data_IF_020032240411
#
_entry.id   IF_020032240411
#
_cell.length_a   1.000
_cell.length_b   1.000
_cell.length_c   1.000
_cell.angle_alpha   90.00
_cell.angle_beta   90.00
_cell.angle_gamma   90.00
#
_symmetry.space_group_name_H-M   'P 1'
#
loop_
_entity.id
_entity.type
_entity.pdbx_description
1 polymer ?
#
# COMPACT_ATOMS: atom_id res chain seq x y z
N UNK A 1 85.92 18.30 -42.71
CA UNK A 1 84.95 18.67 -41.89
C UNK A 1 83.58 18.35 -42.56
N UNK A 2 82.60 17.01 -42.31
CA UNK A 2 81.44 16.62 -42.72
C UNK A 2 80.53 16.65 -42.31
N UNK A 3 79.59 17.44 -42.66
CA UNK A 3 78.13 17.40 -41.84
C UNK A 3 76.93 16.55 -41.94
N UNK A 4 76.89 15.48 -41.19
CA UNK A 4 75.96 14.86 -41.15
C UNK A 4 74.78 15.56 -40.73
N UNK A 5 73.65 15.22 -41.87
CA UNK A 5 71.93 15.67 -41.32
C UNK A 5 71.23 14.34 -40.47
N UNK A 6 70.56 14.37 -39.53
CA UNK A 6 70.18 13.51 -39.00
C UNK A 6 68.83 13.78 -39.64
N UNK A 7 67.88 13.17 -40.40
CA UNK A 7 66.72 13.38 -40.79
C UNK A 7 66.03 12.57 -39.72
N UNK A 8 65.10 12.94 -38.52
CA UNK A 8 64.39 12.16 -37.78
C UNK A 8 62.93 11.64 -38.17
N UNK A 9 62.72 10.68 -38.87
CA UNK A 9 61.01 10.75 -39.24
C UNK A 9 60.21 10.45 -38.08
N UNK A 10 59.37 11.42 -38.17
CA UNK A 10 58.24 11.49 -36.76
C UNK A 10 57.23 10.78 -37.43
N UNK A 11 56.90 9.46 -37.07
CA UNK A 11 55.85 8.58 -36.96
C UNK A 11 54.50 9.40 -36.33
N UNK A 12 53.55 9.99 -36.48
CA UNK A 12 52.48 10.11 -35.97
C UNK A 12 51.66 8.83 -35.55
N UNK A 13 51.03 8.50 -34.64
CA UNK A 13 49.98 7.33 -34.39
C UNK A 13 48.80 7.74 -35.20
N UNK A 14 48.06 7.06 -36.19
CA UNK A 14 46.86 7.57 -36.44
C UNK A 14 45.97 6.47 -35.60
N UNK A 15 45.82 7.74 -34.51
CA UNK A 15 44.13 7.00 -33.69
C UNK A 15 43.12 7.02 -34.85
N UNK A 16 42.73 5.86 -34.90
CA UNK A 16 41.67 5.69 -35.80
C UNK A 16 40.11 5.63 -34.25
N UNK A 17 39.38 6.82 -34.74
CA UNK A 17 38.48 7.22 -33.90
C UNK A 17 37.55 5.96 -34.24
N UNK A 18 37.14 5.32 -33.48
CA UNK A 18 36.04 4.25 -33.43
C UNK A 18 35.27 5.03 -33.30
N UNK A 19 34.00 4.86 -34.78
CA UNK A 19 32.43 5.79 -34.29
C UNK A 19 32.07 5.12 -33.56
N UNK A 20 32.00 5.35 -31.93
CA UNK A 20 30.50 5.19 -31.04
C UNK A 20 29.54 5.14 -32.20
N UNK A 21 28.51 3.86 -32.05
CA UNK A 21 27.26 3.94 -32.20
C UNK A 21 26.53 5.21 -31.59
N UNK A 22 26.05 5.74 -32.12
CA UNK A 22 25.33 7.34 -31.75
C UNK A 22 24.18 6.82 -30.58
N UNK A 23 24.33 7.00 -29.65
CA UNK A 23 23.10 6.69 -28.45
C UNK A 23 21.89 6.41 -28.60
N UNK A 24 21.31 5.34 -28.59
CA UNK A 24 19.88 4.60 -28.75
C UNK A 24 18.67 6.18 -28.69
N UNK A 25 17.51 6.03 -29.16
CA UNK A 25 16.31 7.46 -29.31
C UNK A 25 16.09 6.96 -27.79
N UNK A 26 15.74 8.14 -27.12
CA UNK A 26 15.09 8.00 -25.71
C UNK A 26 13.81 7.24 -25.74
N UNK A 27 13.30 6.34 -25.23
CA UNK A 27 12.05 5.60 -25.27
C UNK A 27 10.95 6.81 -23.62
N UNK A 28 10.02 7.06 -24.47
CA UNK A 28 8.79 7.56 -23.00
C UNK A 28 8.03 6.14 -22.47
N UNK A 29 7.81 5.79 -21.24
CA UNK A 29 7.53 5.08 -20.80
C UNK A 29 7.56 5.64 -19.19
N UNK A 30 6.10 5.30 -19.08
CA UNK A 30 4.50 4.98 -19.40
C UNK A 30 4.45 6.56 -19.94
N UNK A 31 3.65 6.74 -20.84
CA UNK A 31 2.80 7.48 -21.77
C UNK A 31 1.42 7.76 -21.52
N UNK A 32 0.78 8.11 -20.62
CA UNK A 32 -0.46 8.70 -20.15
C UNK A 32 -1.41 9.25 -22.11
N UNK A 33 -2.16 8.96 -22.59
CA UNK A 33 -3.03 9.44 -23.67
C UNK A 33 -4.15 10.06 -23.44
N UNK A 34 -4.04 11.52 -24.07
CA UNK A 34 -5.43 11.44 -23.77
C UNK A 34 -6.92 11.45 -23.91
N UNK A 35 -6.48 10.40 -24.21
CA UNK A 35 -8.26 9.21 -24.01
C UNK A 35 -7.83 8.94 -22.69
N UNK A 36 -6.94 8.66 -21.66
CA UNK A 36 -6.20 7.73 -20.76
C UNK A 36 -6.05 6.48 -20.56
N UNK A 37 -5.48 6.47 -22.04
CA UNK A 37 -4.94 4.74 -22.13
C UNK A 37 -3.32 5.30 -21.79
N UNK A 38 -2.75 4.28 -21.56
CA UNK A 38 -1.30 4.35 -21.32
C UNK A 38 -0.12 3.32 -22.05
N UNK A 39 0.08 3.72 -22.41
CA UNK A 39 1.11 3.12 -24.16
C UNK A 39 2.85 2.65 -22.94
N UNK A 40 3.05 1.61 -22.44
CA UNK A 40 3.93 1.13 -22.39
C UNK A 40 5.42 0.98 -23.27
N UNK A 41 6.50 1.05 -22.97
CA UNK A 41 7.83 0.71 -23.70
C UNK A 41 8.60 0.16 -23.58
N UNK A 42 9.64 -0.80 -23.69
CA UNK A 42 10.42 -1.28 -23.38
C UNK A 42 11.68 -1.89 -24.27
N UNK A 43 12.70 -1.97 -23.89
CA UNK A 43 13.92 -1.81 -25.22
C UNK A 43 14.41 -2.90 -24.36
N UNK A 44 14.35 -3.69 -25.11
CA UNK A 44 15.26 -5.47 -25.13
C UNK A 44 15.48 -5.71 -26.45
N UNK A 45 16.35 -5.34 -27.05
CA UNK A 45 16.63 -5.82 -28.75
C UNK A 45 17.02 -7.98 -28.67
N UNK A 46 17.06 -8.41 -27.61
CA UNK A 46 17.68 -9.60 -27.32
C UNK A 46 16.56 -10.77 -27.19
N UNK A 47 15.49 -10.37 -26.19
CA UNK A 47 14.24 -10.63 -25.43
C UNK A 47 13.62 -11.31 -27.03
N UNK A 48 12.76 -12.77 -26.57
CA UNK A 48 12.20 -13.26 -27.54
C UNK A 48 10.59 -12.96 -27.07
N UNK A 49 10.44 -12.40 -25.86
CA UNK A 49 8.84 -12.26 -25.08
C UNK A 49 8.99 -11.24 -24.18
N UNK A 50 7.95 -9.93 -24.49
CA UNK A 50 8.57 -9.39 -23.17
C UNK A 50 6.69 -9.35 -22.92
N UNK A 51 6.33 -9.03 -21.80
CA UNK A 51 4.72 -9.32 -21.29
C UNK A 51 4.75 -7.70 -20.35
N UNK A 52 3.32 -7.26 -20.10
CA UNK A 52 3.45 -6.01 -19.69
C UNK A 52 2.10 -6.86 -18.22
N UNK A 53 2.84 -6.54 -17.20
CA UNK A 53 2.30 -7.16 -15.96
C UNK A 53 1.51 -5.74 -15.01
N UNK A 54 0.14 -5.64 -15.30
CA UNK A 54 -0.44 -4.18 -14.36
C UNK A 54 -1.59 -4.85 -13.39
N UNK A 55 -1.24 -3.92 -12.30
CA UNK A 55 -2.04 -3.96 -11.18
C UNK A 55 -3.58 -4.12 -11.97
N UNK A 56 -4.29 -4.75 -11.38
CA UNK A 56 -5.61 -5.04 -11.43
C UNK A 56 -6.18 -5.64 -13.13
N UNK A 57 -4.92 -6.60 -13.87
CA UNK A 57 -5.22 -6.49 -15.32
C UNK A 57 -4.05 -8.40 -15.22
N UNK A 58 -4.73 -8.87 -16.34
CA UNK A 58 -3.88 -10.21 -16.49
C UNK A 58 -2.67 -9.46 -17.27
N UNK A 59 -1.41 -10.12 -17.11
CA UNK A 59 -0.91 -9.98 -18.21
C UNK A 59 -0.53 -9.75 -19.59
N UNK A 60 -0.13 -8.87 -20.37
CA UNK A 60 -0.69 -8.85 -21.94
C UNK A 60 0.89 -9.08 -22.79
N UNK A 61 0.91 -9.55 -23.96
CA UNK A 61 1.83 -9.34 -24.57
C UNK A 61 2.16 -8.26 -25.36
N UNK A 62 3.38 -7.75 -25.20
CA UNK A 62 3.69 -6.63 -26.07
C UNK A 62 4.23 -6.86 -27.38
N UNK A 63 4.11 -6.26 -28.63
CA UNK A 63 4.56 -6.32 -29.94
C UNK A 63 6.04 -5.24 -29.95
N UNK A 64 7.06 -6.10 -30.69
CA UNK A 64 8.29 -5.48 -30.78
C UNK A 64 8.94 -5.20 -32.15
N UNK A 65 8.89 -3.65 -32.05
CA UNK A 65 9.36 -3.40 -33.66
C UNK A 65 10.75 -3.15 -33.96
N UNK A 66 11.07 -2.99 -34.82
CA UNK A 66 12.51 -3.00 -35.67
C UNK A 66 13.77 -2.72 -35.02
N UNK A 67 13.58 -1.78 -34.50
CA UNK A 67 14.58 -0.93 -33.45
C UNK A 67 14.77 -1.77 -32.14
N UNK A 68 14.02 -3.03 -31.93
CA UNK A 68 14.21 -3.66 -30.54
C UNK A 68 13.06 -3.18 -29.23
N UNK A 69 12.32 -2.36 -29.94
CA UNK A 69 11.33 -1.60 -28.62
C UNK A 69 10.47 -2.36 -28.56
N UNK A 70 10.12 -3.61 -27.64
CA UNK A 70 8.81 -3.70 -27.45
C UNK A 70 7.56 -2.67 -26.65
N UNK A 71 6.02 -2.58 -27.37
CA UNK A 71 5.40 -1.31 -27.02
C UNK A 71 3.88 -2.47 -26.46
N UNK A 72 3.02 -1.69 -25.83
CA UNK A 72 1.81 -2.38 -25.83
C UNK A 72 1.45 -0.37 -25.34
N UNK A 73 -0.37 -0.42 -25.86
CA UNK A 73 -1.22 0.52 -25.68
C UNK A 73 -2.52 -0.70 -24.58
N UNK A 74 -2.72 0.10 -23.66
CA UNK A 74 -4.07 -0.22 -22.95
C UNK A 74 -5.25 0.97 -23.79
N UNK A 75 -6.43 -0.29 -23.19
CA UNK A 75 -7.73 0.32 -23.37
C UNK A 75 -7.98 1.70 -22.49
N UNK A 76 -8.48 2.69 -22.28
CA UNK A 76 -8.33 4.13 -21.50
C UNK A 76 -9.28 3.28 -20.44
N UNK A 77 -7.98 3.94 -19.35
CA UNK A 77 -8.16 3.51 -17.90
C UNK A 77 -8.62 4.47 -16.74
N UNK A 78 -9.57 3.83 -15.48
CA UNK A 78 -10.09 4.94 -15.03
C UNK A 78 -8.98 5.35 -14.08
N UNK A 79 -9.46 7.34 -13.90
CA UNK A 79 -8.43 7.79 -12.69
C UNK A 79 -7.62 7.20 -11.15
N UNK A 80 -6.56 6.49 -11.60
CA UNK A 80 -5.95 6.08 -10.42
C UNK A 80 -4.22 5.70 -10.77
N UNK A 81 -3.43 5.24 -9.56
CA UNK A 81 -2.13 4.91 -9.74
C UNK A 81 -2.40 3.27 -9.63
N UNK A 82 -1.68 3.01 -10.82
CA UNK A 82 -1.33 1.15 -11.53
C UNK A 82 0.26 1.31 -10.81
N UNK A 83 0.36 0.27 -10.50
CA UNK A 83 1.39 -0.57 -10.35
C UNK A 83 1.42 -1.40 -11.44
N UNK A 84 2.67 -1.47 -12.01
CA UNK A 84 2.85 -2.26 -13.19
C UNK A 84 4.75 -2.89 -13.23
N UNK A 85 5.26 -3.84 -13.73
CA UNK A 85 6.28 -4.14 -14.21
C UNK A 85 6.27 -4.96 -15.87
N UNK A 86 7.52 -5.45 -16.09
CA UNK A 86 7.79 -5.88 -17.66
C UNK A 86 8.11 -7.41 -17.50
N UNK A 87 8.19 -8.52 -17.84
CA UNK A 87 8.22 -9.42 -18.01
C UNK A 87 9.08 -9.88 -19.03
N UNK A 88 10.39 -9.98 -19.28
CA UNK A 88 10.93 -10.60 -20.31
C UNK A 88 11.74 -11.87 -20.27
N UNK A 89 11.28 -12.46 -20.83
CA UNK A 89 11.50 -14.05 -21.22
C UNK A 89 11.70 -14.90 -19.47
N UNK A 90 10.41 -14.37 -18.39
CA UNK A 90 9.93 -14.96 -17.40
C UNK A 90 10.61 -14.11 -16.15
N UNK A 91 11.71 -13.06 -16.60
CA UNK A 91 12.07 -12.57 -15.57
C UNK A 91 11.38 -11.09 -15.51
N UNK A 92 10.90 -10.68 -14.55
CA UNK A 92 10.29 -9.59 -14.02
C UNK A 92 11.11 -8.30 -14.06
N UNK A 93 10.87 -7.61 -14.55
CA UNK A 93 11.91 -5.79 -14.46
C UNK A 93 11.20 -4.87 -14.11
N UNK A 94 11.82 -3.85 -14.00
CA UNK A 94 11.39 -2.57 -13.86
C UNK A 94 11.52 -1.67 -14.65
N UNK A 95 10.71 -0.57 -15.03
CA UNK A 95 10.73 -0.08 -16.23
C UNK A 95 11.76 1.03 -16.07
N UNK A 96 12.81 1.08 -16.84
CA UNK A 96 13.89 1.87 -16.30
C UNK A 96 14.07 3.38 -16.89
N UNK A 97 12.90 4.09 -17.73
CA UNK A 97 12.33 5.12 -17.79
C UNK A 97 11.52 5.49 -16.90
N UNK A 98 10.78 4.88 -15.94
CA UNK A 98 10.00 5.37 -15.10
C UNK A 98 10.76 5.63 -13.41
N UNK A 99 10.95 6.49 -12.96
CA UNK A 99 11.38 6.95 -11.84
C UNK A 99 10.86 6.39 -10.47
N UNK A 100 9.14 6.54 -10.83
CA UNK A 100 8.35 6.73 -9.42
C UNK A 100 7.98 4.56 -9.52
N UNK A 101 7.92 4.74 -8.24
CA UNK A 101 8.23 3.23 -7.83
C UNK A 101 6.91 3.09 -6.29
N UNK A 102 6.59 1.90 -6.76
CA UNK A 102 6.01 1.04 -5.46
C UNK A 102 6.85 0.43 -4.66
N UNK A 103 6.58 0.66 -3.90
CA UNK A 103 7.83 -0.18 -2.60
C UNK A 103 6.69 -1.25 -2.30
N UNK A 104 7.98 -2.51 -1.97
CA UNK A 104 7.17 -3.29 -1.44
C UNK A 104 8.45 -4.42 -0.74
N UNK A 105 8.49 -5.22 0.34
CA UNK A 105 9.41 -5.76 0.62
C UNK A 105 9.85 -6.90 -0.39
N UNK A 106 9.15 -7.36 -0.71
CA UNK A 106 8.89 -8.06 -1.67
C UNK A 106 8.84 -8.78 -3.60
N UNK A 107 8.08 -7.52 -3.27
CA UNK A 107 7.72 -7.30 -5.13
C UNK A 107 7.71 -5.91 -5.27
N UNK A 108 8.65 -5.23 -5.89
CA UNK A 108 8.86 -3.92 -6.16
C UNK A 108 8.35 -3.77 -7.71
N UNK A 109 7.35 -2.53 -8.02
CA UNK A 109 6.47 -2.54 -9.01
C UNK A 109 7.07 -1.09 -9.76
N UNK A 110 6.72 -0.08 -10.72
CA UNK A 110 6.77 0.68 -10.92
C UNK A 110 5.30 1.88 -11.11
N UNK A 111 5.02 2.46 -10.86
CA UNK A 111 3.80 3.72 -11.07
C UNK A 111 3.83 4.81 -11.73
N UNK A 112 2.56 4.10 -12.64
CA UNK A 112 2.03 5.17 -13.55
C UNK A 112 0.38 5.82 -12.78
N UNK A 113 0.53 7.17 -12.95
CA UNK A 113 -0.71 7.95 -12.55
C UNK A 113 -1.52 8.20 -13.92
N UNK A 114 -2.64 8.02 -13.42
CA UNK A 114 -3.54 8.29 -14.90
C UNK A 114 -4.18 9.27 -13.66
N UNK A 115 -4.26 10.46 -14.38
CA UNK A 115 -5.69 11.46 -13.43
C UNK A 115 -6.34 11.83 -14.19
N UNK A 116 -7.14 12.06 -12.83
CA UNK A 116 -8.79 12.31 -12.88
C UNK A 116 -8.97 13.70 -12.40
N UNK A 117 -10.63 14.03 -12.31
CA UNK A 117 -10.57 15.62 -11.74
C UNK A 117 -10.60 15.43 -10.53
N UNK A 118 -10.32 16.79 -9.81
CA UNK A 118 -10.34 16.92 -8.65
C UNK A 118 -11.22 16.55 -7.46
N UNK A 119 -12.15 15.75 -8.16
CA UNK A 119 -13.57 15.29 -7.27
C UNK A 119 -12.87 13.63 -6.75
N UNK A 120 -11.91 12.89 -7.17
CA UNK A 120 -11.13 11.74 -7.20
C UNK A 120 -10.58 12.01 -5.94
N UNK A 121 -10.52 11.00 -4.84
CA UNK A 121 -10.31 11.36 -3.50
C UNK A 121 -9.02 11.37 -3.39
N UNK A 122 -8.33 10.99 -4.40
CA UNK A 122 -6.74 9.96 -3.96
C UNK A 122 -5.57 11.38 -5.00
N UNK A 123 -6.67 12.50 -5.83
CA UNK A 123 -6.05 13.36 -6.36
C UNK A 123 -5.22 14.25 -5.90
N UNK A 124 -3.85 14.71 -5.68
CA UNK A 124 -3.76 15.99 -5.05
C UNK A 124 -4.26 17.25 -5.85
N UNK A 125 -4.62 17.60 -4.70
CA UNK A 125 -5.90 18.79 -4.95
C UNK A 125 -4.98 20.60 -4.01
N UNK A 126 -5.66 21.43 -4.37
CA UNK A 126 -5.00 22.84 -4.14
C UNK A 126 -6.00 22.54 -2.54
N UNK A 127 -6.06 22.02 -1.80
CA UNK A 127 -7.08 22.13 -0.59
C UNK A 127 -5.46 22.28 0.59
N UNK A 128 -5.86 22.68 2.03
CA UNK A 128 -4.94 22.39 2.98
C UNK A 128 -4.36 20.88 3.17
N UNK A 129 -3.02 20.91 3.89
CA UNK A 129 -2.67 19.89 3.73
C UNK A 129 -2.02 19.33 5.15
N UNK A 130 -2.17 17.84 5.56
CA UNK A 130 -2.05 17.63 7.15
C UNK A 130 -0.43 17.28 6.79
N UNK A 131 0.39 16.87 8.06
CA UNK A 131 1.95 16.09 7.79
C UNK A 131 2.01 14.93 8.20
N UNK A 132 2.88 14.48 7.77
CA UNK A 132 3.71 13.10 8.11
C UNK A 132 4.71 12.85 8.52
N UNK A 133 4.72 12.11 9.71
CA UNK A 133 5.63 12.21 10.48
C UNK A 133 6.07 11.00 10.79
N UNK A 134 7.62 10.44 10.72
CA UNK A 134 8.36 9.07 10.71
C UNK A 134 8.87 8.95 11.84
N UNK A 135 8.46 7.99 12.89
CA UNK A 135 9.06 7.52 13.70
C UNK A 135 9.88 6.02 13.89
N UNK A 136 10.55 6.14 14.91
CA UNK A 136 11.63 5.00 15.07
C UNK A 136 11.35 4.36 16.21
N UNK A 137 11.23 3.05 16.40
CA UNK A 137 11.22 2.92 17.99
C UNK A 137 11.91 1.36 18.32
N UNK A 138 12.29 1.04 19.40
CA UNK A 138 12.95 -0.22 19.42
C UNK A 138 11.60 -1.05 20.51
N UNK A 139 11.38 -2.30 19.83
CA UNK A 139 10.40 -2.71 20.30
C UNK A 139 10.60 -4.40 21.21
N UNK A 140 10.71 -3.82 22.58
CA UNK A 140 10.35 -4.89 23.53
C UNK A 140 9.46 -6.37 22.78
N UNK A 141 8.47 -5.93 22.76
CA UNK A 141 7.81 -7.34 22.58
C UNK A 141 8.32 -8.10 21.41
N UNK A 142 8.16 -7.48 20.78
CA UNK A 142 9.10 -8.21 19.37
C UNK A 142 10.43 -8.04 19.33
N UNK A 143 11.06 -6.76 19.36
CA UNK A 143 12.56 -7.73 19.56
C UNK A 143 13.35 -7.17 18.97
N UNK A 144 12.81 -6.30 17.74
CA UNK A 144 13.65 -5.47 16.55
C UNK A 144 13.38 -4.29 16.85
N UNK A 145 14.20 -3.33 15.68
CA UNK A 145 13.90 -1.92 15.41
C UNK A 145 12.83 -1.69 14.57
N UNK A 146 11.32 -0.95 14.95
CA UNK A 146 10.52 -0.79 14.22
C UNK A 146 10.29 0.79 13.96
N UNK A 147 9.01 0.89 13.03
CA UNK A 147 8.67 1.95 12.39
C UNK A 147 6.90 2.00 12.89
N UNK A 148 7.04 3.39 12.65
CA UNK A 148 5.34 4.29 12.49
C UNK A 148 5.10 5.32 11.61
N UNK A 149 4.41 5.46 10.95
CA UNK A 149 4.11 7.20 10.09
C UNK A 149 2.99 7.19 11.20
N UNK A 150 2.70 8.87 11.25
CA UNK A 150 2.01 9.23 11.55
C UNK A 150 1.08 10.83 10.80
N UNK A 151 -0.02 10.55 10.34
CA UNK A 151 -0.54 11.72 9.41
C UNK A 151 -1.36 12.36 10.64
N UNK A 152 -1.00 13.81 10.77
CA UNK A 152 -1.64 14.87 11.50
C UNK A 152 -2.84 15.74 10.40
N UNK A 153 -3.57 16.06 10.70
CA UNK A 153 -4.69 16.87 9.65
C UNK A 153 -3.76 18.20 9.56
N UNK A 154 -4.73 18.91 8.64
CA UNK A 154 -4.23 20.31 8.44
C UNK A 154 -4.77 21.11 9.95
N UNK A 155 -3.90 21.79 10.11
CA UNK A 155 -3.96 22.74 11.24
C UNK A 155 -3.99 22.06 12.26
N UNK A 156 -3.59 20.94 12.43
CA UNK A 156 -3.00 20.36 13.74
C UNK A 156 -3.01 21.26 14.84
N UNK A 157 -3.38 21.27 16.42
CA UNK A 157 -2.91 21.91 17.59
C UNK A 157 -2.39 20.67 18.35
N UNK A 158 -1.52 20.90 19.07
CA UNK A 158 -0.91 19.53 20.22
C UNK A 158 -1.31 20.17 21.33
N UNK A 159 -1.82 21.84 21.08
CA UNK A 159 -2.30 22.20 22.46
C UNK A 159 -4.00 22.35 22.53
N UNK A 160 -4.52 21.77 21.29
CA UNK A 160 -6.05 22.15 21.36
C UNK A 160 -6.80 21.48 22.67
N UNK A 161 -7.78 22.13 22.77
CA UNK A 161 -8.54 21.38 24.55
C UNK A 161 -9.06 19.74 23.83
N UNK A 162 -9.96 20.22 22.55
CA UNK A 162 -10.46 18.69 22.57
C UNK A 162 -9.50 18.11 21.51
N UNK A 163 -9.05 16.40 22.10
CA UNK A 163 -7.69 16.38 21.65
C UNK A 163 -8.88 14.97 20.21
N UNK A 164 -7.92 14.96 19.48
CA UNK A 164 -8.32 14.35 17.95
C UNK A 164 -8.19 13.05 18.49
N UNK A 165 -9.06 12.66 17.63
CA UNK A 165 -9.59 10.92 17.60
C UNK A 165 -8.64 10.23 16.30
N UNK A 166 -8.37 9.09 16.91
CA UNK A 166 -7.10 7.76 16.38
C UNK A 166 -7.68 7.16 15.50
N UNK A 167 -7.22 7.56 14.08
CA UNK A 167 -7.30 5.68 13.30
C UNK A 167 -6.13 5.04 12.99
N UNK A 168 -5.61 3.64 13.92
CA UNK A 168 -4.68 2.98 13.57
C UNK A 168 -5.11 2.16 11.92
N UNK A 169 -4.25 2.18 11.40
CA UNK A 169 -4.29 1.93 9.68
C UNK A 169 -3.02 0.68 9.17
N UNK A 170 -3.55 0.08 9.07
CA UNK A 170 -2.56 -1.36 8.86
C UNK A 170 -2.43 -1.80 7.43
N UNK A 171 -1.23 -1.89 7.14
CA UNK A 171 -0.87 -2.44 5.77
C UNK A 171 -0.63 -3.91 5.68
N UNK A 172 -1.06 -4.10 4.08
CA UNK A 172 -0.85 -5.86 4.06
C UNK A 172 0.28 -6.53 3.92
N UNK A 173 0.37 -7.38 3.93
CA UNK A 173 1.45 -8.96 3.83
C UNK A 173 2.19 -8.22 2.53
N UNK A 174 3.71 -8.25 2.29
CA UNK A 174 5.03 -7.70 2.04
C UNK A 174 4.79 -6.24 1.90
N UNK A 175 4.17 -5.30 2.55
CA UNK A 175 3.86 -3.81 2.61
C UNK A 175 4.90 -3.44 3.46
N UNK A 176 4.98 -1.96 4.29
CA UNK A 176 5.62 -1.51 5.10
C UNK A 176 5.15 -0.43 5.72
N UNK A 177 5.30 0.19 6.27
CA UNK A 177 4.77 1.01 7.68
C UNK A 177 4.37 2.16 6.24
N UNK A 178 5.25 2.22 5.69
CA UNK A 178 5.05 3.52 4.49
C UNK A 178 3.91 3.25 3.90
N UNK A 179 3.42 1.62 3.32
CA UNK A 179 2.57 1.54 2.38
C UNK A 179 1.32 2.77 2.21
N UNK A 180 0.70 2.90 3.00
CA UNK A 180 -0.50 3.47 3.40
C UNK A 180 -0.41 5.08 2.63
N UNK A 181 0.89 5.48 3.07
CA UNK A 181 1.21 6.85 2.44
C UNK A 181 1.68 7.15 1.16
N UNK A 182 2.84 6.51 0.91
CA UNK A 182 3.39 6.04 -0.50
C UNK A 182 2.89 5.42 -1.31
N UNK A 183 1.52 4.41 -0.85
CA UNK A 183 1.06 3.83 -2.38
C UNK A 183 -0.58 4.04 -2.35
N UNK A 184 -1.08 3.82 -0.98
CA UNK A 184 -2.54 3.94 -0.41
C UNK A 184 -3.36 5.84 -1.00
N UNK A 185 -2.13 6.46 -0.50
CA UNK A 185 -2.20 7.99 -0.64
C UNK A 185 -3.58 8.01 0.43
N UNK A 186 -3.31 7.88 1.93
CA UNK A 186 -4.20 7.91 2.61
C UNK A 186 -4.48 9.11 3.19
N UNK A 187 -2.83 10.17 3.45
CA UNK A 187 -2.92 11.59 3.44
C UNK A 187 -3.45 12.37 2.52
N UNK A 188 -3.49 11.99 1.09
CA UNK A 188 -3.98 12.56 0.01
C UNK A 188 -6.07 12.46 0.20
N UNK A 189 -6.13 11.17 0.42
CA UNK A 189 -7.71 11.22 1.00
C UNK A 189 -8.49 12.16 1.82
N UNK A 190 -7.53 11.78 3.17
CA UNK A 190 -7.83 12.60 4.12
C UNK A 190 -7.80 14.17 4.05
N UNK A 191 -6.77 14.51 3.55
CA UNK A 191 -6.84 16.02 3.32
C UNK A 191 -7.88 16.54 2.37
N UNK A 192 -8.30 15.92 1.57
CA UNK A 192 -9.42 16.29 0.93
C UNK A 192 -10.75 16.10 1.23
N UNK A 193 -10.89 14.57 1.67
CA UNK A 193 -12.19 14.64 2.90
C UNK A 193 -12.32 15.53 4.14
N UNK A 194 -11.22 16.30 4.43
CA UNK A 194 -11.42 16.93 5.23
C UNK A 194 -12.03 18.50 4.72
N UNK A 195 -11.26 18.62 3.65
CA UNK A 195 -11.98 20.00 3.41
C UNK A 195 -12.81 20.22 2.45
N UNK A 196 -13.45 19.10 2.34
CA UNK A 196 -14.99 18.70 1.66
C UNK A 196 -15.69 18.82 2.44
N UNK A 197 -15.22 18.59 4.25
CA UNK A 197 -16.02 18.84 5.43
C UNK A 197 -16.90 17.14 5.95
N UNK A 198 -16.41 15.71 4.92
CA UNK A 198 -16.83 14.75 4.71
C UNK A 198 -16.28 13.74 5.30
N UNK A 199 -15.04 14.01 5.88
CA UNK A 199 -14.64 13.49 7.18
C UNK A 199 -13.81 14.42 8.36
N UNK A 200 -13.96 14.07 9.37
CA UNK A 200 -13.21 14.53 10.48
C UNK A 200 -12.19 14.97 10.86
N UNK A 201 -11.11 15.65 11.27
CA UNK A 201 -10.39 16.04 11.49
C UNK A 201 -9.89 14.85 12.30
N UNK A 202 -8.61 14.15 11.83
CA UNK A 202 -8.26 12.79 12.70
C UNK A 202 -6.79 12.58 12.99
N UNK A 203 -5.93 12.25 14.14
CA UNK A 203 -4.80 11.55 13.69
C UNK A 203 -5.07 10.15 12.58
N UNK A 204 -3.53 9.70 12.11
CA UNK A 204 -3.85 8.48 11.30
C UNK A 204 -2.57 8.00 11.67
N UNK A 205 -2.54 6.76 12.25
CA UNK A 205 -1.10 5.87 12.97
C UNK A 205 -1.30 4.70 11.98
N UNK A 206 0.01 4.38 11.33
CA UNK A 206 0.29 3.82 9.96
C UNK A 206 1.54 2.81 10.59
N UNK A 207 1.43 1.59 11.23
CA UNK A 207 2.56 0.75 11.48
C UNK A 207 3.03 -0.02 10.93
N UNK A 208 4.10 -0.78 11.05
CA UNK A 208 4.86 -2.20 10.43
C UNK A 208 3.90 -3.21 11.22
N UNK A 209 3.53 -4.09 10.43
CA UNK A 209 2.34 -5.09 10.47
C UNK A 209 2.93 -6.43 11.59
N UNK A 210 4.15 -6.24 11.22
CA UNK A 210 4.70 -7.69 11.25
C UNK A 210 5.29 -8.19 13.48
N UNK A 211 4.44 -8.52 13.68
CA UNK A 211 4.49 -8.79 14.92
C UNK A 211 5.97 -10.49 14.87
N UNK A 212 5.66 -11.04 13.86
CA UNK A 212 6.67 -12.10 13.38
C UNK A 212 7.36 -11.82 12.36
N UNK A 213 8.50 -10.72 12.52
CA UNK A 213 9.39 -10.55 11.23
C UNK A 213 9.72 -11.80 10.33
N UNK A 214 9.74 -12.86 10.81
CA UNK A 214 9.95 -13.90 9.66
C UNK A 214 8.72 -14.41 8.66
N UNK A 215 7.67 -13.96 9.04
CA UNK A 215 6.58 -14.13 7.82
C UNK A 215 7.02 -13.44 6.48
N UNK A 216 7.79 -12.49 6.65
CA UNK A 216 7.98 -11.95 5.31
C UNK A 216 9.75 -12.48 5.14
N UNK A 217 8.90 -13.81 3.97
CA UNK A 217 10.23 -14.80 3.74
C UNK A 217 9.40 -14.82 2.35
N UNK A 218 10.50 -15.06 1.55
CA UNK A 218 10.59 -15.60 0.21
C UNK A 218 11.02 -17.50 0.54
N UNK A 219 11.63 -17.33 1.28
CA UNK A 219 12.25 -19.38 1.16
C UNK A 219 11.90 -19.91 2.74
N UNK A 220 11.10 -18.86 3.56
CA UNK A 220 10.64 -19.86 4.91
C UNK A 220 9.45 -19.90 5.43
N UNK A 221 8.97 -20.06 6.38
CA UNK A 221 7.43 -20.09 6.76
C UNK A 221 7.02 -19.10 6.24
N UNK A 222 5.69 -18.66 5.93
CA UNK A 222 4.99 -17.67 5.16
C UNK A 222 2.94 -17.57 5.70
N UNK A 223 2.66 -16.12 5.31
CA UNK A 223 1.23 -16.25 5.81
C UNK A 223 0.82 -17.83 5.99
N UNK A 224 1.09 -18.61 5.33
CA UNK A 224 0.05 -20.03 5.24
C UNK A 224 0.54 -21.01 6.41
N UNK A 225 1.28 -20.69 7.35
CA UNK A 225 1.79 -21.37 8.35
C UNK A 225 0.80 -20.70 9.30
N UNK A 226 -0.39 -21.90 10.37
CA UNK A 226 -1.02 -21.27 10.74
C UNK A 226 -0.85 -20.79 12.40
N UNK A 227 0.16 -21.44 12.67
CA UNK A 227 1.44 -21.17 14.35
C UNK A 227 1.86 -19.90 14.16
N UNK A 228 2.50 -19.30 12.87
CA UNK A 228 3.48 -18.07 12.64
C UNK A 228 2.57 -17.07 12.43
N UNK A 229 1.37 -17.46 11.77
CA UNK A 229 0.13 -16.15 11.61
C UNK A 229 -0.70 -15.82 12.94
N UNK A 230 -1.27 -16.79 13.07
CA UNK A 230 -1.16 -16.48 15.07
C UNK A 230 -0.22 -15.71 15.64
N UNK A 231 0.83 -16.36 15.77
CA UNK A 231 1.83 -15.48 16.38
C UNK A 231 1.84 -13.99 16.24
N UNK A 232 1.90 -13.93 14.73
CA UNK A 232 1.88 -12.89 14.26
C UNK A 232 0.85 -11.72 14.79
N UNK A 233 -0.37 -11.98 14.48
CA UNK A 233 -1.50 -11.42 15.09
C UNK A 233 -1.30 -10.89 16.61
N UNK A 234 -1.00 -12.07 17.79
CA UNK A 234 -0.93 -11.99 18.74
C UNK A 234 0.45 -10.79 19.37
N UNK A 235 1.61 -10.89 18.81
CA UNK A 235 2.83 -10.11 19.21
C UNK A 235 2.35 -8.80 18.52
N UNK A 236 1.33 -8.89 17.43
CA UNK A 236 1.43 -6.98 17.17
C UNK A 236 0.30 -6.83 18.20
N UNK A 237 -1.00 -7.23 18.45
CA UNK A 237 -1.87 -6.80 19.12
C UNK A 237 -1.69 -5.87 20.34
N UNK A 238 -0.37 -6.98 20.96
CA UNK A 238 0.56 -6.92 22.31
C UNK A 238 1.27 -5.88 22.32
N UNK A 239 2.09 -5.30 21.41
CA UNK A 239 3.10 -4.32 20.73
C UNK A 239 1.80 -2.83 20.59
N UNK A 240 0.85 -3.23 20.19
CA UNK A 240 0.55 -1.92 19.52
C UNK A 240 -0.32 -1.25 20.85
N UNK A 241 -0.60 -2.47 22.02
CA UNK A 241 -1.14 -1.73 23.11
C UNK A 241 -0.23 -1.93 24.05
N UNK A 242 0.86 -2.37 24.24
CA UNK A 242 1.78 -1.77 25.36
C UNK A 242 3.10 -0.78 24.65
N UNK A 243 3.34 -0.66 23.56
CA UNK A 243 4.18 0.14 23.18
C UNK A 243 3.45 1.47 22.07
N UNK A 244 2.70 1.36 21.06
CA UNK A 244 2.61 2.49 20.08
C UNK A 244 1.55 3.50 20.57
N UNK A 245 0.26 2.29 20.99
CA UNK A 245 -0.52 3.74 21.66
C UNK A 245 -0.06 4.26 22.64
N UNK A 246 0.55 4.21 23.53
CA UNK A 246 0.77 4.79 25.17
C UNK A 246 2.16 5.98 24.33
N UNK A 247 2.72 5.65 23.23
CA UNK A 247 3.73 6.37 22.86
C UNK A 247 2.55 7.80 22.04
N UNK A 248 2.00 7.21 21.05
CA UNK A 248 1.32 8.04 20.69
C UNK A 248 0.49 9.23 21.48
N UNK A 249 -0.29 8.53 22.61
CA UNK A 249 -1.19 9.33 23.68
C UNK A 249 0.01 10.11 24.65
N UNK A 250 1.37 9.87 24.54
CA UNK A 250 1.82 10.81 25.03
C UNK A 250 2.75 12.10 24.02
N UNK A 251 2.72 11.66 22.56
CA UNK A 251 3.59 12.29 21.46
C UNK A 251 2.62 13.32 21.03
N UNK A 252 1.12 13.24 21.00
CA UNK A 252 0.02 13.68 20.38
C UNK A 252 -0.93 14.31 21.07
N UNK A 253 -1.74 15.04 20.53
CA UNK A 253 -3.20 15.04 21.17
C UNK A 253 -4.25 14.64 20.85
N UNK A 254 -3.79 13.09 21.21
CA UNK A 254 -4.90 12.06 20.79
C UNK A 254 -5.60 11.56 22.30
N UNK A 255 -6.95 11.14 21.67
CA UNK A 255 -7.93 11.00 22.60
C UNK A 255 -7.41 9.82 23.09
N UNK A 256 -7.84 9.45 24.53
CA UNK A 256 -7.76 8.18 24.90
C UNK A 256 -9.14 7.58 25.20
N UNK A 257 -10.46 8.61 24.53
CA UNK A 257 -11.52 7.61 24.29
C UNK A 257 -11.46 6.47 23.43
N UNK A 258 -12.05 5.00 23.75
CA UNK A 258 -12.50 4.15 22.78
C UNK A 258 -13.29 4.67 21.82
N UNK A 259 -14.31 5.66 22.06
CA UNK A 259 -15.33 6.19 21.00
C UNK A 259 -14.33 7.05 19.75
N UNK A 260 -13.37 7.59 20.45
CA UNK A 260 -12.66 7.97 19.33
C UNK A 260 -11.13 7.19 18.86
N UNK A 261 -11.25 6.17 18.95
CA UNK A 261 -10.32 5.10 18.37
C UNK A 261 -10.82 4.42 17.45
N UNK A 262 -10.73 4.28 16.46
CA UNK A 262 -10.91 3.10 15.07
C UNK A 262 -9.46 2.54 14.97
N UNK A 263 -9.51 1.12 14.51
CA UNK A 263 -8.42 0.30 13.81
C UNK A 263 -9.74 -0.16 12.22
N UNK A 264 -7.97 -0.10 11.52
CA UNK A 264 -8.42 -0.42 9.97
C UNK A 264 -7.95 -1.41 9.52
N UNK A 265 -7.63 -1.93 8.25
CA UNK A 265 -6.76 -2.20 8.07
C UNK A 265 -6.95 -3.41 6.32
N UNK A 266 -5.58 -3.72 5.43
CA UNK A 266 -6.10 -4.02 4.27
C UNK A 266 -5.47 -5.32 4.31
N UNK A 267 -5.78 -6.42 3.82
CA UNK A 267 -5.28 -7.89 3.50
C UNK A 267 -5.19 -8.46 4.79
N UNK A 268 -3.47 -8.82 5.30
CA UNK A 268 -3.02 -8.71 6.15
C UNK A 268 -3.18 -7.70 7.33
N UNK A 269 -3.02 -6.98 7.46
CA UNK A 269 -3.74 -5.70 8.34
C UNK A 269 -4.88 -5.61 8.06
N UNK A 270 -5.77 -5.72 7.30
CA UNK A 270 -7.38 -6.46 7.28
C UNK A 270 -8.00 -7.25 8.86
N UNK A 271 -7.09 -8.68 8.77
CA UNK A 271 -7.42 -9.45 9.23
C UNK A 271 -6.29 -9.16 10.86
N UNK A 272 -5.62 -8.46 11.23
CA UNK A 272 -4.92 -8.02 12.30
C UNK A 272 -5.90 -6.76 13.03
N UNK A 273 -6.82 -5.71 12.25
CA UNK A 273 -7.54 -5.44 12.46
C UNK A 273 -8.51 -5.21 12.84
N UNK A 274 -9.40 -6.54 12.57
CA UNK A 274 -10.51 -7.49 13.18
C UNK A 274 -10.45 -8.56 14.33
N UNK A 275 -8.77 -9.06 13.82
CA UNK A 275 -8.60 -9.92 15.37
C UNK A 275 -8.40 -9.03 16.69
N UNK A 276 -7.62 -7.83 16.46
CA UNK A 276 -7.13 -6.73 17.88
C UNK A 276 -8.68 -5.84 17.87
N UNK A 277 -9.07 -5.41 17.25
CA UNK A 277 -10.40 -4.73 17.59
C UNK A 277 -11.74 -5.47 18.01
N UNK A 278 -12.04 -6.51 17.59
CA UNK A 278 -12.78 -7.26 17.49
C UNK A 278 -12.93 -8.21 19.32
N UNK A 279 -11.44 -8.73 19.52
CA UNK A 279 -10.72 -9.29 20.73
C UNK A 279 -10.53 -7.82 21.52
N UNK A 280 -10.89 -6.41 21.69
CA UNK A 280 -10.18 -5.65 22.21
C UNK A 280 -11.56 -4.41 22.39
N UNK A 281 -12.60 -4.74 22.34
CA UNK A 281 -14.10 -4.22 22.17
C UNK A 281 -13.46 -2.71 23.06
N UNK A 282 -13.20 -2.95 24.42
CA UNK A 282 -13.10 -1.90 24.94
C UNK A 282 -11.98 -0.76 24.83
N UNK A 283 -11.08 -1.35 23.66
CA UNK A 283 -10.09 0.09 23.60
C UNK A 283 -10.83 0.35 22.20
N UNK A 284 -11.35 -0.30 21.02
CA UNK A 284 -12.32 0.31 19.75
C UNK A 284 -13.32 0.50 19.94
N UNK A 285 -14.40 1.43 19.82
CA UNK A 285 -15.56 1.38 18.75
C UNK A 285 -15.55 1.50 17.64
N UNK A 286 -14.75 1.56 16.34
CA UNK A 286 -14.40 1.56 15.17
C UNK A 286 -13.81 0.39 14.48
N UNK A 287 -13.81 -0.27 13.96
CA UNK A 287 -13.43 -1.57 13.62
C UNK A 287 -13.87 -1.94 11.56
N UNK A 288 -12.87 -2.24 11.02
CA UNK A 288 -12.91 -2.36 9.64
C UNK A 288 -11.92 -3.49 9.11
N UNK A 289 -12.20 -4.09 8.31
CA UNK A 289 -11.12 -5.06 7.43
C UNK A 289 -11.11 -4.91 5.85
N UNK A 290 -10.24 -4.31 5.21
CA UNK A 290 -10.58 -4.77 3.81
C UNK A 290 -9.70 -5.81 2.96
N UNK A 291 -10.37 -6.95 2.45
CA UNK A 291 -10.04 -7.67 1.60
C UNK A 291 -9.46 -8.75 2.74
N UNK A 292 -9.89 -8.69 4.22
CA UNK A 292 -9.00 -9.20 4.72
C UNK A 292 -8.15 -10.63 4.74
N UNK A 293 -7.42 -10.93 4.99
CA UNK A 293 -6.82 -12.14 4.69
C UNK A 293 -5.56 -12.80 5.96
N UNK A 294 -5.90 -14.11 6.16
CA UNK A 294 -5.26 -15.26 7.13
C UNK A 294 -6.53 -14.80 9.42
N UNK A 295 -7.69 -14.68 8.54
CA UNK A 295 -8.17 -14.74 9.82
C UNK A 295 -8.30 -16.30 10.30
N UNK A 296 -8.04 -17.33 9.49
CA UNK A 296 -8.06 -18.65 9.74
C UNK A 296 -9.51 -19.05 8.73
N UNK A 297 -10.01 -20.64 9.73
CA UNK A 297 -11.47 -20.94 9.34
C UNK A 297 -12.17 -21.07 10.40
N UNK A 298 -11.27 -21.37 11.71
CA UNK A 298 -11.64 -21.41 13.14
C UNK A 298 -12.42 -20.12 13.83
N UNK A 299 -13.17 -19.73 13.78
CA UNK A 299 -13.62 -18.46 13.94
C UNK A 299 -14.24 -18.18 15.46
N UNK A 300 -14.45 -19.56 15.87
CA UNK A 300 -15.13 -19.77 17.23
C UNK A 300 -13.35 -19.37 18.30
N UNK A 301 -12.28 -20.07 17.73
CA UNK A 301 -10.83 -19.95 18.30
C UNK A 301 -10.62 -18.84 18.26
N UNK A 302 -10.57 -18.11 17.06
CA UNK A 302 -9.92 -16.65 16.83
C UNK A 302 -10.68 -15.76 17.89
N UNK A 303 -11.54 -15.21 17.87
CA UNK A 303 -13.11 -14.81 18.58
C UNK A 303 -14.00 -15.25 19.55
N UNK A 304 -13.21 -15.61 20.70
CA UNK A 304 -14.33 -16.96 22.16
C UNK A 304 -15.40 -16.17 22.58
N UNK A 305 -15.18 -14.47 22.81
CA UNK A 305 -16.04 -14.19 23.45
C UNK A 305 -17.00 -12.62 22.23
N UNK A 306 -16.85 -12.91 21.24
CA UNK A 306 -17.62 -12.01 20.25
C UNK A 306 -19.02 -13.19 20.29
N UNK A 307 -20.06 -11.72 20.78
CA UNK A 307 -21.44 -12.16 21.31
C UNK A 307 -22.21 -11.05 20.40
N UNK A 308 -23.29 -11.03 20.67
CA UNK A 308 -24.40 -9.97 20.14
C UNK A 308 -24.53 -8.60 21.32
N UNK A 309 -23.45 -8.45 22.15
CA UNK A 309 -23.19 -7.97 23.30
C UNK A 309 -22.06 -6.63 22.35
N UNK A 310 -21.66 -7.22 21.61
CA UNK A 310 -20.99 -6.16 20.80
C UNK A 310 -21.51 -5.31 20.09
N UNK A 311 -22.77 -5.47 19.51
CA UNK A 311 -23.71 -4.06 18.93
C UNK A 311 -24.10 -3.43 19.82
N UNK A 312 -23.81 -3.36 21.43
CA UNK A 312 -23.96 -1.96 22.27
C UNK A 312 -22.58 -1.46 22.49
N UNK A 313 -21.39 -2.03 22.17
CA UNK A 313 -19.96 -1.36 22.49
C UNK A 313 -19.51 -1.02 20.96
N UNK A 314 -19.70 -1.39 20.13
CA UNK A 314 -18.69 -1.11 18.19
C UNK A 314 -20.29 -0.02 17.98
N UNK A 315 -19.59 0.78 17.55
CA UNK A 315 -19.62 1.90 16.73
C UNK A 315 -20.32 1.86 15.13
N UNK A 316 -19.24 1.02 14.48
CA UNK A 316 -18.72 0.25 13.43
C UNK A 316 -18.02 -0.59 13.38
N UNK A 317 -18.69 -2.12 12.66
CA UNK A 317 -18.12 -2.92 12.08
C UNK A 317 -18.33 -2.68 10.90
N UNK A 318 -16.99 -2.83 9.68
CA UNK A 318 -17.52 -2.55 8.44
C UNK A 318 -16.32 -3.15 7.80
N UNK A 319 -16.78 -4.26 7.01
CA UNK A 319 -15.98 -5.38 6.04
C UNK A 319 -16.12 -5.36 4.78
N UNK A 320 -15.18 -4.69 3.76
CA UNK A 320 -15.31 -4.45 2.45
C UNK A 320 -13.87 -6.10 1.90
N UNK A 321 -14.52 -5.84 0.57
CA UNK A 321 -13.82 -6.94 -0.29
C UNK A 321 -14.35 -6.90 -1.94
N UNK A 322 -13.18 -6.90 -2.32
CA UNK A 322 -13.12 -6.61 -3.73
C UNK A 322 -13.96 -8.07 -4.73
N UNK A 323 -15.16 -7.82 -5.62
CA UNK A 323 -15.72 -9.47 -6.06
C UNK A 323 -15.14 -10.18 -6.91
N UNK A 324 -13.50 -9.18 -6.95
CA UNK A 324 -12.69 -10.60 -8.16
C UNK A 324 -11.75 -10.74 -7.30
N UNK A 325 -12.00 -10.31 -5.55
CA UNK A 325 -11.02 -10.78 -4.83
C UNK A 325 -10.74 -12.09 -4.76
N UNK A 326 -9.37 -12.49 -4.75
CA UNK A 326 -9.38 -14.58 -4.22
C UNK A 326 -9.68 -14.81 -2.54
N UNK A 327 -10.00 -13.50 -2.04
CA UNK A 327 -10.25 -13.77 -0.66
C UNK A 327 -11.66 -13.01 -0.58
N UNK A 328 -12.39 -13.16 -1.70
CA UNK A 328 -13.90 -12.77 -0.94
C UNK A 328 -15.13 -13.85 -0.57
N UNK A 329 -14.32 -15.43 -0.89
CA UNK A 329 -14.90 -16.64 0.01
C UNK A 329 -14.68 -16.47 1.40
N UNK A 330 -13.52 -16.54 1.56
CA UNK A 330 -13.05 -16.23 3.46
C UNK A 330 -13.87 -15.25 4.11
N UNK A 331 -13.75 -14.25 3.22
CA UNK A 331 -14.53 -12.83 3.90
C UNK A 331 -16.12 -13.37 3.87
N UNK A 332 -16.75 -13.71 2.95
CA UNK A 332 -18.13 -14.05 3.26
C UNK A 332 -18.45 -14.83 4.26
N UNK A 333 -17.32 -15.91 4.35
CA UNK A 333 -17.31 -17.27 5.54
C UNK A 333 -17.39 -16.28 6.71
N UNK A 334 -16.69 -15.00 6.60
CA UNK A 334 -16.24 -14.66 8.32
C UNK A 334 -17.77 -14.06 8.28
N UNK A 335 -18.31 -12.78 7.02
CA UNK A 335 -19.86 -12.58 7.72
C UNK A 335 -20.74 -13.25 7.91
N UNK A 336 -20.52 -14.57 7.15
CA UNK A 336 -21.72 -15.60 8.23
C UNK A 336 -21.30 -16.17 9.74
N UNK A 337 -20.00 -16.00 10.12
CA UNK A 337 -19.97 -16.50 11.18
C UNK A 337 -20.32 -15.13 12.52
N UNK A 338 -20.36 -14.05 12.03
CA UNK A 338 -20.69 -12.87 12.52
C UNK A 338 -22.29 -12.63 13.08
N UNK A 339 -23.00 -13.21 11.54
CA UNK A 339 -24.49 -13.30 11.53
C UNK A 339 -25.11 -14.42 12.42
N UNK A 340 -24.03 -15.29 12.47
CA UNK A 340 -24.57 -16.62 13.41
C UNK A 340 -24.32 -16.41 15.29
N UNK A 341 -23.39 -15.27 15.31
CA UNK A 341 -23.52 -14.94 16.78
C UNK A 341 -24.30 -13.41 16.49
N UNK A 342 -24.68 -13.01 15.61
CA UNK A 342 -25.90 -12.04 15.88
C UNK A 342 -25.36 -10.37 15.95
N UNK A 343 -24.36 -10.90 15.48
CA UNK A 343 -23.46 -9.28 15.41
C UNK A 343 -23.39 -8.44 14.44
N UNK A 344 -23.86 -7.43 14.58
CA UNK A 344 -24.00 -6.13 13.89
C UNK A 344 -22.86 -6.17 12.57
N UNK A 345 -23.10 -5.63 11.55
CA UNK A 345 -22.02 -5.07 10.47
C UNK A 345 -22.03 -4.56 8.96
N UNK A 346 -21.67 -3.43 8.63
CA UNK A 346 -21.93 -3.02 7.11
C UNK A 346 -20.96 -3.99 5.88
N UNK A 347 -21.28 -4.68 5.44
CA UNK A 347 -20.85 -5.34 3.93
C UNK A 347 -20.66 -4.56 3.37
N UNK A 348 -19.58 -4.66 2.40
CA UNK A 348 -19.24 -3.61 1.25
C UNK A 348 -18.57 -4.57 0.48
N UNK A 349 -19.20 -4.84 -0.83
CA UNK A 349 -18.74 -6.00 -1.83
C UNK A 349 -18.58 -4.74 -3.28
N UNK A 350 -17.45 -4.67 -3.87
CA UNK A 350 -17.26 -3.45 -4.84
C UNK A 350 -16.79 -3.95 -5.72
N UNK A 351 -16.75 -3.97 -7.17
CA UNK A 351 -15.91 -4.22 -8.39
C UNK A 351 -14.48 -4.44 -7.87
N UNK A 352 -13.30 -5.08 -8.19
CA UNK A 352 -11.79 -5.40 -8.29
C UNK A 352 -11.59 -6.40 -7.28
N UNK A 353 -10.19 -6.57 -7.75
CA UNK A 353 -9.45 -7.67 -7.01
C UNK A 353 -8.69 -7.25 -6.14
N UNK A 354 -7.91 -8.13 -5.42
CA UNK A 354 -6.90 -8.16 -4.33
C UNK A 354 -5.64 -6.80 -4.51
N UNK A 355 -6.00 -5.39 -4.52
CA UNK A 355 -5.54 -4.40 -5.15
C UNK A 355 -5.72 -3.04 -4.36
N UNK A 356 -4.29 -2.11 -4.50
CA UNK A 356 -4.75 -0.72 -3.76
C UNK A 356 -5.60 -0.33 -4.73
N UNK A 357 -6.34 -0.28 -5.95
CA UNK A 357 -6.96 0.45 -6.66
C UNK A 357 -8.50 -0.01 -5.65
N UNK A 358 -8.83 -0.92 -5.34
CA UNK A 358 -10.10 -1.04 -4.32
C UNK A 358 -9.79 -0.40 -2.86
N UNK A 359 -8.52 -0.85 -2.49
CA UNK A 359 -8.35 -0.34 -0.78
C UNK A 359 -8.37 1.02 -0.94
N UNK A 360 -7.87 1.72 -1.72
CA UNK A 360 -7.68 3.44 -1.77
C UNK A 360 -9.21 3.77 -1.39
N UNK A 361 -10.34 3.24 -2.75
CA UNK A 361 -12.15 3.06 -2.76
C UNK A 361 -12.39 2.97 -1.04
N UNK A 362 -11.75 1.77 -0.55
CA UNK A 362 -12.39 1.75 0.45
C UNK A 362 -11.97 2.52 1.56
N UNK A 363 -10.74 3.01 1.96
CA UNK A 363 -10.82 4.20 2.81
C UNK A 363 -11.37 5.48 2.50
N UNK A 364 -11.56 5.78 1.07
CA UNK A 364 -12.35 7.22 1.01
C UNK A 364 -13.78 6.74 1.30
N UNK A 365 -14.27 5.84 1.33
CA UNK A 365 -15.34 5.16 1.43
C UNK A 365 -15.77 5.16 3.14
N UNK A 366 -14.90 4.67 4.13
CA UNK A 366 -14.96 4.33 5.09
C UNK A 366 -14.47 5.52 6.05
N UNK A 367 -13.54 6.43 5.78
CA UNK A 367 -12.84 7.44 6.81
C UNK A 367 -14.28 8.50 7.02
N UNK A 368 -15.52 8.69 5.73
CA UNK A 368 -16.29 9.46 6.20
C UNK A 368 -17.53 9.23 7.46
N UNK A 369 -17.13 7.65 7.62
CA UNK A 369 -17.89 6.80 8.74
C UNK A 369 -17.73 7.44 10.35
N UNK A 370 -16.57 7.71 10.50
CA UNK A 370 -15.78 7.91 11.89
C UNK A 370 -16.20 8.86 12.67
N UNK A 371 -15.98 8.70 13.56
CA UNK A 371 -16.13 9.34 14.89
C UNK A 371 -17.28 10.87 14.84
N UNK A 372 -18.40 10.28 13.94
CA UNK A 372 -19.47 10.57 14.12
C UNK A 372 -20.46 11.05 15.03
#
# INVERSE_FOLDING_TARGET
MKRFILLAAACLPLFAQSSQPAPPKPIISPEVNSDKSVTFRFRDPNAKEVLLGREGAQRVPMQKDDDGVWSVTTSPLEPDFYGYSFVADGVTLLDPGNPNIKPNLLSIQNVVHVPGASTVPWEINDVPHGEIRHHFYKSGIIGDNRDYFVYTPPAYDARAKKPYPVLYLLHGFSDDASGWTSVGHANVILDNLIAQGKAKPMLVVMTLGYGAPEIVSRTGPTMRDPSLRQRNMDKYRDALFAEVIPQIEKDYNASKDREQRAIAGLSMGGAESLYTGLNAINKFAWVAGFSSGGLGEKFEESFPSLDAKANSQLRLLWVACGTDDRLITANRAFLDYLSSKSVHFTRIETPGAHTWLVWRRNLAAFTPLLFQ
#
